data_IF_347238688836
#
_entry.id   IF_347238688836
#
_cell.length_a   1.000
_cell.length_b   1.000
_cell.length_c   1.000
_cell.angle_alpha   90.00
_cell.angle_beta   90.00
_cell.angle_gamma   90.00
#
_symmetry.space_group_name_H-M   'P 1'
#
loop_
_entity.id
_entity.type
_entity.pdbx_description
1 polymer ?
#
# COMPACT_ATOMS: atom_id res chain seq x y z
N UNK A 1 19.25 -13.86 -7.37
CA UNK A 1 19.27 -13.58 -9.33
C UNK A 1 19.57 -14.84 -9.60
N UNK A 2 20.20 -15.78 -9.28
CA UNK A 2 20.82 -17.27 -9.24
C UNK A 2 19.60 -18.46 -9.88
N UNK A 3 17.80 -18.11 -9.38
CA UNK A 3 17.43 -18.85 -9.51
C UNK A 3 17.22 -19.10 -10.89
N UNK A 4 16.55 -20.34 -11.21
CA UNK A 4 16.15 -20.86 -12.87
C UNK A 4 13.92 -21.04 -12.84
N UNK A 5 13.69 -20.56 -11.89
CA UNK A 5 12.21 -20.41 -11.37
C UNK A 5 11.84 -18.90 -11.28
N UNK A 6 10.52 -18.54 -11.98
CA UNK A 6 10.05 -17.29 -11.49
C UNK A 6 10.09 -17.23 -9.77
N UNK A 7 10.62 -16.02 -9.29
CA UNK A 7 10.52 -15.66 -8.04
C UNK A 7 9.67 -14.06 -7.73
N UNK A 8 8.87 -14.36 -6.79
CA UNK A 8 8.61 -12.61 -6.34
C UNK A 8 9.51 -11.53 -5.74
N UNK A 9 8.73 -10.51 -6.46
CA UNK A 9 10.11 -9.00 -6.14
C UNK A 9 10.40 -8.58 -4.65
N UNK A 10 9.52 -9.24 -4.24
CA UNK A 10 9.76 -9.58 -2.16
C UNK A 10 11.19 -10.52 -2.30
N UNK A 11 11.77 -11.85 -2.37
CA UNK A 11 12.31 -12.54 -2.63
C UNK A 11 13.78 -11.75 -2.84
N UNK A 12 14.02 -10.43 -3.64
CA UNK A 12 15.29 -9.96 -3.68
C UNK A 12 15.61 -8.86 -2.73
N UNK A 13 14.64 -8.58 -1.73
CA UNK A 13 15.29 -7.54 -1.02
C UNK A 13 15.18 -8.52 0.66
N UNK A 14 16.44 -8.01 1.19
CA UNK A 14 17.28 -9.04 2.39
C UNK A 14 16.60 -7.79 3.84
N UNK A 15 15.68 -8.10 5.01
CA UNK A 15 15.42 -7.53 5.70
C UNK A 15 16.92 -7.28 6.02
N UNK A 16 17.02 -5.78 6.54
CA UNK A 16 17.95 -5.41 7.34
C UNK A 16 17.99 -5.74 8.89
N UNK A 17 19.18 -5.93 9.79
CA UNK A 17 19.06 -5.66 11.29
C UNK A 17 19.95 -5.59 11.68
N UNK A 18 19.91 -5.19 13.36
CA UNK A 18 21.16 -4.11 13.65
C UNK A 18 22.21 -5.27 14.42
N UNK A 19 22.95 -5.07 14.29
CA UNK A 19 24.16 -5.74 15.07
C UNK A 19 25.38 -4.59 15.67
N UNK A 20 25.78 -4.78 17.08
CA UNK A 20 26.82 -3.84 18.04
C UNK A 20 25.75 -2.51 18.15
N UNK A 21 25.31 -1.43 17.13
CA UNK A 21 24.73 -0.22 17.32
C UNK A 21 23.35 0.05 18.39
N UNK A 22 23.07 -1.00 18.18
CA UNK A 22 21.71 -1.26 18.84
C UNK A 22 20.99 -2.51 19.18
N UNK A 23 20.62 -2.90 20.04
CA UNK A 23 20.16 -4.17 20.82
C UNK A 23 18.73 -4.16 19.64
N UNK A 24 18.35 -5.57 19.64
CA UNK A 24 17.18 -5.69 19.22
C UNK A 24 16.12 -5.91 20.28
N UNK A 25 14.94 -5.59 19.76
CA UNK A 25 13.77 -5.40 21.01
C UNK A 25 12.59 -6.79 20.98
N UNK A 26 12.86 -7.64 22.18
CA UNK A 26 12.25 -8.62 21.99
C UNK A 26 10.43 -8.27 21.56
N UNK A 27 10.00 -8.47 20.32
CA UNK A 27 7.92 -7.97 20.49
C UNK A 27 7.49 -9.00 21.14
N UNK A 28 7.98 -10.08 22.05
CA UNK A 28 6.37 -10.91 22.75
C UNK A 28 6.97 -10.23 24.15
N UNK A 29 7.99 -9.89 24.84
CA UNK A 29 8.15 -9.46 26.39
C UNK A 29 7.88 -7.97 26.58
N UNK A 30 8.30 -7.30 25.66
CA UNK A 30 8.77 -6.00 25.23
C UNK A 30 7.34 -5.12 24.55
N UNK A 31 6.13 -6.12 24.00
CA UNK A 31 5.02 -5.74 23.27
C UNK A 31 4.43 -4.22 23.88
N UNK A 32 4.57 -4.35 25.16
CA UNK A 32 3.81 -2.64 25.36
C UNK A 32 4.55 -1.53 24.99
N UNK A 33 6.00 -1.77 24.73
CA UNK A 33 6.35 -0.19 23.94
C UNK A 33 6.28 -0.26 22.01
N UNK A 34 6.07 -1.14 21.77
CA UNK A 34 5.38 -1.71 20.32
C UNK A 34 4.47 -1.26 19.83
N UNK A 35 3.73 -0.67 18.78
CA UNK A 35 2.68 -0.06 18.15
C UNK A 35 2.47 -0.46 16.68
N UNK A 36 1.66 -1.10 16.23
CA UNK A 36 1.27 -1.19 14.40
C UNK A 36 0.15 -0.40 14.38
N UNK A 37 -0.02 0.73 14.82
CA UNK A 37 -1.06 1.62 14.48
C UNK A 37 -0.58 2.36 13.36
N UNK A 38 -1.32 2.67 12.33
CA UNK A 38 -1.40 3.18 11.02
C UNK A 38 -1.92 4.53 10.85
N UNK A 39 -1.44 4.89 10.03
CA UNK A 39 -2.31 6.54 10.04
C UNK A 39 -2.10 6.79 8.38
N UNK A 40 -3.73 6.66 7.64
CA UNK A 40 -4.11 6.90 6.38
C UNK A 40 -3.82 8.59 6.06
N UNK A 41 -3.91 8.87 4.99
CA UNK A 41 -3.79 10.49 4.92
C UNK A 41 -3.04 11.24 5.17
N UNK A 42 -3.43 12.66 4.38
CA UNK A 42 -2.04 14.04 4.18
C UNK A 42 -1.83 13.88 5.74
N UNK A 43 -0.82 14.43 5.53
CA UNK A 43 0.11 14.59 6.91
C UNK A 43 0.23 16.63 7.41
N UNK A 44 -0.01 16.47 8.57
CA UNK A 44 -0.11 17.71 9.15
C UNK A 44 1.07 18.87 9.04
N UNK A 45 0.82 19.75 9.30
CA UNK A 45 1.92 20.84 9.68
C UNK A 45 2.50 20.59 10.59
N UNK A 46 3.83 20.48 10.63
CA UNK A 46 4.31 20.17 12.14
C UNK A 46 4.23 21.62 12.77
N UNK A 47 4.91 22.80 12.32
CA UNK A 47 4.81 23.36 13.18
C UNK A 47 3.00 24.22 12.94
N UNK A 48 2.44 24.16 12.56
CA UNK A 48 1.35 24.99 12.65
C UNK A 48 0.20 24.13 13.97
N UNK A 49 1.15 24.57 15.01
CA UNK A 49 0.42 24.00 16.77
C UNK A 49 -0.64 25.29 16.98
N UNK A 50 -0.87 26.12 15.82
CA UNK A 50 -2.31 26.89 15.92
C UNK A 50 -3.28 27.02 15.17
N UNK A 51 -2.97 25.78 14.44
CA UNK A 51 -3.82 25.29 13.19
C UNK A 51 -5.23 25.39 14.02
N UNK A 52 -6.42 26.26 13.54
CA UNK A 52 -7.56 26.19 13.76
C UNK A 52 -8.13 25.05 13.53
N UNK A 53 -7.86 24.33 12.48
CA UNK A 53 -8.80 22.99 12.16
C UNK A 53 -7.18 22.28 11.32
N UNK A 54 -6.88 21.51 12.18
CA UNK A 54 -5.83 20.23 12.15
C UNK A 54 -6.14 19.87 10.72
N UNK A 55 -5.11 19.08 10.29
CA UNK A 55 -5.87 18.22 8.90
C UNK A 55 -5.74 16.64 9.98
N UNK A 56 -7.04 16.26 9.60
CA UNK A 56 -7.71 15.04 10.32
C UNK A 56 -6.66 13.60 9.46
N UNK A 57 -6.55 12.99 10.12
CA UNK A 57 -5.83 11.89 9.68
C UNK A 57 -7.14 10.31 9.76
N UNK A 58 -6.95 9.50 9.27
CA UNK A 58 -7.32 7.82 9.26
C UNK A 58 -6.56 6.54 10.34
N UNK A 59 -6.64 6.70 11.46
CA UNK A 59 -6.06 5.94 12.14
C UNK A 59 -6.64 4.67 12.21
N UNK A 60 -5.86 3.90 11.77
CA UNK A 60 -5.96 1.91 11.75
C UNK A 60 -4.95 1.37 13.32
N UNK A 61 -5.87 0.35 13.59
CA UNK A 61 -5.04 -0.21 14.61
C UNK A 61 -3.38 -1.13 13.89
N UNK A 62 -3.77 -1.38 12.68
CA UNK A 62 -3.06 -2.09 12.22
C UNK A 62 -2.81 -1.84 11.03
N UNK A 63 -1.44 -2.05 10.04
CA UNK A 63 -1.74 -1.75 8.28
C UNK A 63 -2.13 -3.14 7.79
N UNK A 64 -2.74 -4.22 7.99
CA UNK A 64 -3.46 -4.83 7.24
C UNK A 64 -4.69 -4.57 7.60
N UNK A 65 -5.33 -4.52 6.17
CA UNK A 65 -6.81 -4.00 5.86
C UNK A 65 -7.69 -5.11 5.74
N UNK A 66 -9.03 -5.42 6.60
CA UNK A 66 -9.72 -6.60 5.72
C UNK A 66 -10.47 -6.01 4.51
N UNK A 67 -11.04 -6.92 3.52
CA UNK A 67 -12.01 -6.36 2.53
C UNK A 67 -12.79 -5.39 3.03
N UNK A 68 -13.84 -5.67 3.84
CA UNK A 68 -14.86 -4.60 4.77
C UNK A 68 -14.04 -3.11 4.77
N UNK A 69 -12.82 -2.65 5.37
CA UNK A 69 -11.63 -1.50 5.80
C UNK A 69 -11.49 -1.02 4.42
N UNK A 70 -11.18 -1.72 3.46
CA UNK A 70 -11.09 -1.49 1.69
C UNK A 70 -12.56 -0.77 1.36
N UNK A 71 -13.63 -1.54 1.74
CA UNK A 71 -14.42 -0.74 1.19
C UNK A 71 -14.97 0.40 1.93
N UNK A 72 -15.18 0.60 3.09
CA UNK A 72 -14.92 1.61 4.22
C UNK A 72 -14.03 3.03 3.70
N UNK A 73 -13.24 2.79 3.19
CA UNK A 73 -12.07 3.47 2.22
C UNK A 73 -12.39 3.48 0.76
N UNK A 74 -12.81 3.11 -0.15
CA UNK A 74 -13.56 3.28 -0.79
C UNK A 74 -15.02 4.23 -1.37
N UNK A 75 -15.38 3.89 0.07
CA UNK A 75 -16.43 5.23 0.02
C UNK A 75 -16.68 6.36 1.46
N UNK A 76 -15.18 6.42 1.69
CA UNK A 76 -15.01 7.68 2.50
C UNK A 76 -15.41 8.36 2.33
N UNK A 77 -15.69 9.49 1.22
CA UNK A 77 -16.01 10.42 0.70
C UNK A 77 -17.39 10.65 1.58
N UNK A 78 -18.21 9.36 1.76
CA UNK A 78 -19.71 10.10 2.09
C UNK A 78 -19.35 9.53 3.63
N UNK A 79 -18.78 8.57 4.10
CA UNK A 79 -18.52 8.69 5.32
C UNK A 79 -17.82 9.84 6.09
N UNK A 80 -17.11 10.61 5.63
CA UNK A 80 -16.62 11.91 6.10
C UNK A 80 -17.18 13.60 5.46
N UNK A 81 -18.08 13.31 4.82
CA UNK A 81 -19.09 14.00 4.44
C UNK A 81 -18.12 15.32 3.70
N UNK A 82 -17.27 14.24 2.63
CA UNK A 82 -15.76 15.20 1.70
C UNK A 82 -14.84 15.61 2.24
N UNK A 83 -14.15 15.35 3.47
CA UNK A 83 -13.56 15.41 3.93
C UNK A 83 -12.11 14.55 3.19
N UNK A 84 -12.33 13.77 3.07
CA UNK A 84 -11.06 12.52 2.34
C UNK A 84 -12.56 12.34 1.15
N UNK A 85 -11.13 12.21 -0.28
CA UNK A 85 -11.60 11.32 -1.05
C UNK A 85 -10.63 10.19 -1.41
N UNK A 86 -11.20 9.09 -1.92
CA UNK A 86 -10.58 8.00 -2.04
C UNK A 86 -10.24 7.89 -3.64
N UNK A 87 -9.09 7.78 -4.37
CA UNK A 87 -9.16 7.01 -5.44
C UNK A 87 -8.76 5.76 -5.77
N UNK A 88 -9.37 4.62 -6.57
CA UNK A 88 -8.54 3.57 -7.20
C UNK A 88 -7.73 3.59 -8.21
N UNK A 89 -6.43 3.12 -8.06
CA UNK A 89 -5.45 3.36 -9.28
C UNK A 89 -5.23 1.92 -9.56
N UNK A 90 -5.58 1.64 -10.96
CA UNK A 90 -5.39 0.36 -11.55
C UNK A 90 -3.90 0.64 -11.67
N UNK A 91 -3.15 -0.85 -11.26
CA UNK A 91 -2.11 -1.18 -11.59
C UNK A 91 -1.55 -2.29 -12.36
N UNK A 92 -2.63 -3.07 -13.18
CA UNK A 92 -2.99 -3.52 -14.43
C UNK A 92 -2.63 -3.34 -16.10
N UNK A 93 -1.88 -3.55 -16.77
CA UNK A 93 -1.82 -3.26 -17.84
C UNK A 93 -1.63 -4.30 -19.11
N UNK A 94 -2.70 -4.30 -19.99
CA UNK A 94 -2.78 -5.34 -21.12
C UNK A 94 -1.40 -6.11 -21.35
N UNK A 95 -1.87 -7.30 -21.21
CA UNK A 95 -0.99 -8.33 -21.04
C UNK A 95 -0.30 -8.80 -22.58
N UNK A 96 -0.82 -8.46 -23.57
CA UNK A 96 -0.33 -8.11 -24.98
C UNK A 96 1.45 -7.62 -24.96
N UNK A 97 1.27 -6.85 -24.15
CA UNK A 97 2.62 -5.67 -24.16
C UNK A 97 3.62 -6.38 -23.82
N UNK A 98 3.32 -7.60 -23.04
CA UNK A 98 4.27 -8.56 -22.34
C UNK A 98 5.14 -7.76 -21.16
N UNK A 99 6.84 -7.95 -21.00
CA UNK A 99 7.14 -7.37 -19.68
C UNK A 99 7.76 -5.89 -20.25
N UNK A 100 8.09 -5.73 -21.52
CA UNK A 100 8.05 -4.43 -22.11
C UNK A 100 7.28 -3.29 -21.77
N UNK A 101 5.57 -3.90 -21.44
CA UNK A 101 4.75 -2.60 -21.18
C UNK A 101 4.63 -2.14 -19.92
N UNK A 102 5.43 -3.23 -18.97
CA UNK A 102 5.51 -2.47 -17.28
C UNK A 102 5.76 -1.25 -17.23
N UNK A 103 7.28 -0.73 -17.89
CA UNK A 103 7.71 0.54 -18.00
C UNK A 103 6.86 1.42 -18.33
N UNK A 104 6.12 1.65 -19.47
CA UNK A 104 5.14 2.45 -19.81
C UNK A 104 3.88 2.76 -18.67
N UNK A 105 3.41 1.05 -17.91
CA UNK A 105 2.20 1.47 -17.34
C UNK A 105 2.88 2.43 -15.70
N UNK A 106 4.23 2.02 -15.45
CA UNK A 106 4.32 2.67 -14.37
C UNK A 106 4.22 4.24 -14.94
N UNK A 107 5.39 4.65 -15.83
CA UNK A 107 5.11 5.96 -16.21
C UNK A 107 3.79 6.39 -15.89
N UNK A 108 2.63 6.05 -17.14
CA UNK A 108 1.34 6.22 -16.35
C UNK A 108 0.54 6.19 -15.37
N UNK A 109 1.05 5.07 -14.65
CA UNK A 109 0.81 4.99 -12.90
C UNK A 109 1.32 6.54 -12.22
N UNK A 110 2.32 7.29 -12.36
CA UNK A 110 2.85 8.02 -11.62
C UNK A 110 2.13 9.46 -12.51
N UNK A 111 2.05 9.15 -13.22
CA UNK A 111 1.06 10.33 -14.18
C UNK A 111 -0.26 10.16 -13.62
N UNK A 112 -0.86 9.34 -13.62
CA UNK A 112 -2.18 9.49 -13.02
C UNK A 112 -2.67 9.58 -11.27
N UNK A 113 -1.46 9.60 -10.38
CA UNK A 113 -1.50 9.84 -10.09
C UNK A 113 -0.92 11.00 -8.99
N UNK A 114 -0.11 11.86 -10.16
CA UNK A 114 -0.23 13.12 -10.32
C UNK A 114 -1.59 13.59 -10.45
N UNK A 115 -2.52 13.36 -11.38
CA UNK A 115 -3.65 14.11 -11.40
C UNK A 115 -4.17 14.12 -10.68
N UNK A 116 -4.91 12.79 -10.03
CA UNK A 116 -5.32 12.21 -8.34
C UNK A 116 -5.29 13.23 -7.65
N UNK A 117 -3.92 13.27 -7.23
CA UNK A 117 -3.92 14.52 -6.17
C UNK A 117 -4.05 15.81 -6.41
N UNK A 118 -3.88 16.32 -7.79
CA UNK A 118 -4.30 17.65 -8.16
C UNK A 118 -6.27 17.42 -8.15
N UNK A 119 -6.43 16.79 -8.22
CA UNK A 119 -8.03 16.92 -8.49
C UNK A 119 -8.63 16.48 -7.05
N UNK A 120 -7.23 16.59 -6.16
CA UNK A 120 -7.47 16.42 -4.67
C UNK A 120 -7.88 15.29 -3.48
N UNK A 121 -7.58 14.18 -4.61
CA UNK A 121 -7.74 12.77 -3.62
C UNK A 121 -6.32 12.50 -2.81
N UNK A 122 -6.93 12.77 -1.47
CA UNK A 122 -6.35 12.52 -0.10
C UNK A 122 -5.90 10.67 0.37
N UNK A 123 -6.56 9.79 -0.55
CA UNK A 123 -6.12 8.86 -0.61
C UNK A 123 -5.99 7.97 -1.49
N UNK A 124 -4.59 7.34 -2.27
CA UNK A 124 -4.88 6.80 -3.65
C UNK A 124 -4.76 4.92 -2.65
N UNK A 125 -5.72 4.42 -3.82
CA UNK A 125 -5.26 3.04 -3.39
C UNK A 125 -5.22 1.92 -4.85
N UNK A 126 -3.81 1.82 -4.75
CA UNK A 126 -2.74 1.15 -5.71
C UNK A 126 -3.77 -0.64 -6.13
N UNK A 127 -4.30 -0.24 -6.90
CA UNK A 127 -5.21 -1.84 -6.96
C UNK A 127 -4.99 -3.40 -7.82
N UNK A 128 -4.11 -4.52 -7.78
CA UNK A 128 -4.48 -5.31 -8.74
C UNK A 128 -5.54 -6.08 -9.60
N UNK A 129 -6.41 -5.85 -8.44
CA UNK A 129 -7.92 -6.49 -8.72
C UNK A 129 -8.37 -6.67 -10.12
N UNK A 130 -7.59 -6.50 -11.23
CA UNK A 130 -8.00 -5.91 -12.73
C UNK A 130 -7.46 -7.57 -13.56
N UNK A 131 -6.69 -8.08 -12.64
CA UNK A 131 -6.03 -9.53 -13.27
C UNK A 131 -6.63 -10.58 -13.66
N UNK A 132 -6.54 -10.81 -15.28
CA UNK A 132 -7.05 -11.42 -15.74
C UNK A 132 -6.52 -11.96 -16.75
N UNK A 133 -6.82 -13.02 -18.12
CA UNK A 133 -6.14 -13.50 -19.08
C UNK A 133 -5.53 -12.37 -20.01
N UNK A 134 -6.22 -11.32 -19.98
CA UNK A 134 -5.65 -9.90 -21.04
C UNK A 134 -4.92 -9.37 -20.19
N UNK A 135 -5.01 -8.84 -19.12
CA UNK A 135 -4.34 -8.15 -18.11
C UNK A 135 -3.00 -8.52 -16.92
N UNK A 136 -1.98 -8.06 -17.05
CA UNK A 136 -1.02 -8.44 -16.27
C UNK A 136 -0.78 -7.39 -15.59
N UNK A 137 -0.64 -8.16 -14.01
CA UNK A 137 -0.38 -6.99 -12.53
C UNK A 137 1.07 -6.61 -12.81
N UNK A 138 1.50 -5.20 -12.36
CA UNK A 138 2.76 -4.53 -12.07
C UNK A 138 3.13 -5.30 -10.66
N UNK A 139 3.89 -5.78 -10.67
CA UNK A 139 4.17 -6.14 -8.99
C UNK A 139 4.08 -5.04 -8.18
N UNK A 140 3.01 -5.62 -6.99
CA UNK A 140 2.86 -4.27 -6.16
C UNK A 140 3.94 -3.58 -5.35
N UNK A 141 5.11 -4.15 -4.85
CA UNK A 141 6.15 -3.46 -4.51
C UNK A 141 6.82 -2.55 -5.35
N UNK A 142 6.79 -2.59 -6.73
CA UNK A 142 7.27 -1.46 -7.83
C UNK A 142 6.24 -0.67 -7.95
N UNK A 143 5.16 -1.07 -7.74
CA UNK A 143 4.04 -0.55 -8.18
C UNK A 143 3.87 0.86 -6.73
N UNK A 144 3.85 0.57 -5.59
CA UNK A 144 4.41 1.35 -4.50
C UNK A 144 5.18 1.94 -4.10
N UNK A 145 6.51 1.93 -4.70
CA UNK A 145 7.52 1.91 -4.43
C UNK A 145 8.06 3.51 -5.92
N UNK A 146 7.24 3.05 -6.89
CA UNK A 146 7.54 4.16 -8.08
C UNK A 146 6.65 5.03 -7.72
N UNK A 147 5.22 4.83 -7.00
CA UNK A 147 4.49 6.15 -6.74
C UNK A 147 4.92 6.88 -5.10
N UNK A 148 5.22 5.82 -4.42
CA UNK A 148 5.81 6.51 -3.45
C UNK A 148 7.08 7.62 -3.61
N UNK A 149 8.17 7.34 -4.37
CA UNK A 149 9.45 7.93 -4.66
C UNK A 149 8.64 8.72 -5.75
N UNK A 150 7.96 9.03 -6.89
CA UNK A 150 7.58 10.05 -7.24
C UNK A 150 6.75 10.63 -7.05
N UNK A 151 5.74 10.92 -6.01
CA UNK A 151 5.34 11.87 -4.91
C UNK A 151 6.26 12.36 -4.18
N UNK A 152 7.38 11.38 -3.66
CA UNK A 152 8.11 12.62 -2.95
C UNK A 152 9.57 13.81 -4.10
N UNK A 153 9.44 13.43 -5.02
CA UNK A 153 9.85 13.86 -5.69
C UNK A 153 10.00 15.22 -6.17
N UNK A 154 7.89 15.04 -6.38
CA UNK A 154 7.00 16.00 -6.71
C UNK A 154 6.23 16.64 -5.97
N UNK A 155 6.98 16.65 -4.38
CA UNK A 155 6.76 17.13 -3.21
C UNK A 155 5.11 16.78 -2.40
N UNK A 156 4.58 16.09 -3.37
CA UNK A 156 3.44 15.42 -3.29
C UNK A 156 2.99 14.43 -2.07
N UNK A 157 3.71 13.94 -1.24
CA UNK A 157 3.50 12.47 -0.50
C UNK A 157 3.22 12.60 0.33
N UNK A 158 3.10 13.97 0.92
CA UNK A 158 2.59 14.39 2.22
C UNK A 158 0.61 14.93 2.02
N UNK A 159 0.71 15.00 1.25
CA UNK A 159 -0.82 15.59 0.78
C UNK A 159 -1.70 14.35 0.59
N UNK A 160 -1.41 13.33 0.54
CA UNK A 160 -2.10 11.77 -0.01
C UNK A 160 -1.75 10.93 1.12
N UNK A 161 -2.64 9.94 1.51
CA UNK A 161 -2.34 8.87 2.07
C UNK A 161 -1.93 7.36 0.72
N UNK A 162 -1.14 6.54 0.81
CA UNK A 162 -0.94 5.44 0.06
C UNK A 162 -1.44 3.68 0.64
N UNK A 163 -2.92 3.13 0.06
CA UNK A 163 -2.63 2.53 0.37
C UNK A 163 -2.78 1.07 -0.65
N UNK A 164 -2.43 -0.32 -0.44
CA UNK A 164 -2.47 -1.49 -1.64
C UNK A 164 -3.37 -2.15 -1.23
N UNK A 165 -4.08 -2.56 -2.46
CA UNK A 165 -5.06 -3.49 -2.47
C UNK A 165 -4.75 -4.30 -3.48
N UNK A 166 -3.86 -5.66 -2.79
CA UNK A 166 -3.34 -6.78 -3.69
C UNK A 166 -3.30 -7.97 -3.21
N UNK A 167 -3.48 -8.99 -4.40
CA UNK A 167 -3.18 -10.25 -4.03
C UNK A 167 -2.09 -10.86 -4.22
N UNK A 168 -0.79 -10.41 -4.56
CA UNK A 168 0.14 -10.93 -4.18
C UNK A 168 1.27 -11.05 -2.98
N UNK A 169 0.35 -9.98 -1.58
CA UNK A 169 0.71 -10.01 -0.31
C UNK A 169 0.59 -11.01 0.09
N UNK A 170 0.70 -11.88 1.39
CA UNK A 170 0.67 -12.87 1.96
C UNK A 170 1.86 -13.05 3.14
N UNK A 171 2.45 -13.63 3.01
CA UNK A 171 3.62 -13.29 4.01
C UNK A 171 4.09 -11.90 4.83
N UNK A 172 4.27 -12.36 6.26
CA UNK A 172 5.04 -11.55 7.12
C UNK A 172 5.63 -10.34 6.05
N UNK A 173 6.89 -10.55 5.74
CA UNK A 173 7.96 -10.42 4.76
C UNK A 173 7.24 -8.67 3.69
N UNK A 174 6.37 -9.15 3.10
CA UNK A 174 5.68 -8.99 2.05
C UNK A 174 4.96 -7.59 2.58
N UNK A 175 4.22 -7.73 3.68
CA UNK A 175 4.17 -6.38 4.35
C UNK A 175 4.65 -5.35 4.96
N UNK A 176 6.24 -6.11 5.62
CA UNK A 176 6.86 -5.07 5.93
C UNK A 176 7.36 -4.58 4.52
N UNK A 177 8.05 -4.79 3.73
CA UNK A 177 8.34 -4.11 2.20
C UNK A 177 6.92 -3.30 1.87
N UNK A 178 6.04 -3.26 1.70
CA UNK A 178 5.04 -2.55 1.23
C UNK A 178 5.27 -0.95 2.02
N UNK A 179 4.95 -1.72 3.74
CA UNK A 179 5.14 -0.56 4.47
C UNK A 179 6.69 0.24 4.01
N UNK A 180 7.81 -0.22 4.47
CA UNK A 180 8.75 0.50 4.28
C UNK A 180 9.27 1.15 2.96
N UNK A 181 8.27 0.37 1.33
CA UNK A 181 8.41 1.30 0.55
C UNK A 181 7.21 2.38 0.48
N UNK A 182 6.57 2.46 1.65
CA UNK A 182 5.72 3.53 1.29
C UNK A 182 4.19 3.77 1.91
N UNK A 183 3.83 2.13 1.29
CA UNK A 183 2.43 2.06 1.92
C UNK A 183 1.97 2.22 3.14
N UNK A 184 0.58 3.02 3.50
CA UNK A 184 0.21 3.01 4.89
C UNK A 184 -0.35 2.18 5.36
N UNK A 185 -1.40 1.10 4.39
CA UNK A 185 -1.76 -0.08 4.57
C UNK A 185 -2.25 -0.82 3.72
N UNK A 186 -2.46 -1.97 4.04
CA UNK A 186 -2.33 -2.89 2.69
C UNK A 186 -3.56 -4.20 3.01
N UNK A 187 -4.07 -4.20 2.18
CA UNK A 187 -5.58 -5.72 1.47
C UNK A 187 -4.91 -6.07 0.92
N UNK A 188 -4.79 -7.62 1.79
CA UNK A 188 -4.00 -8.80 0.72
C UNK A 188 -5.14 -9.85 0.52
N UNK A 189 -6.19 -9.22 -0.88
CA UNK A 189 -7.43 -9.34 -1.07
C UNK A 189 -7.38 -10.83 -1.50
N UNK A 190 -6.81 -11.43 -1.71
CA UNK A 190 -6.63 -12.84 -2.65
C UNK A 190 -6.30 -13.66 -1.49
N UNK A 191 -5.46 -13.26 -0.62
CA UNK A 191 -5.40 -14.30 0.44
C UNK A 191 -6.19 -14.17 1.23
N UNK A 192 -7.66 -13.47 1.84
CA UNK A 192 -8.51 -13.47 2.35
C UNK A 192 -9.42 -14.53 1.50
N UNK A 193 -9.93 -13.75 -0.03
CA UNK A 193 -10.48 -14.74 -0.53
C UNK A 193 -10.39 -16.08 -0.37
N UNK A 194 -9.01 -16.31 -0.82
CA UNK A 194 -8.28 -17.97 -0.66
C UNK A 194 -9.00 -18.33 0.76
N UNK A 195 -8.61 -18.32 1.39
CA UNK A 195 -9.05 -18.75 2.97
C UNK A 195 -10.57 -18.25 3.25
N UNK A 196 -11.44 -17.82 2.26
CA UNK A 196 -12.92 -17.90 2.85
C UNK A 196 -13.73 -19.06 1.57
N UNK A 197 -12.59 -19.46 0.59
CA UNK A 197 -12.94 -20.59 -0.17
C UNK A 197 -12.56 -21.81 0.01
N UNK A 198 -11.09 -21.86 1.04
CA UNK A 198 -11.17 -23.16 1.63
C UNK A 198 -11.93 -23.81 2.59
N UNK A 199 -12.09 -25.13 2.52
CA UNK A 199 -13.12 -25.51 3.04
C UNK A 199 -13.14 -25.87 4.42
N UNK A 200 -14.07 -25.51 5.70
CA UNK A 200 -13.73 -25.58 6.91
C UNK A 200 -13.92 -27.13 7.04
N UNK A 201 -12.45 -27.69 7.41
CA UNK A 201 -12.54 -29.42 8.02
C UNK A 201 -12.74 -29.13 9.48
N UNK A 202 -14.41 -29.42 9.68
CA UNK A 202 -15.06 -29.80 10.50
C UNK A 202 -14.17 -30.73 11.54
N UNK A 203 -13.32 -30.30 12.70
CA UNK A 203 -13.34 -31.60 13.22
C UNK A 203 -14.38 -31.81 14.21
#
# INVERSE_FOLDING_TARGET
MLSNRSRSLYDYFHQLFAQVTNPPIDPIREEIVMSLTSFIGPRPNLLGLDEANPTMRLEVHQPVLTSEDLFKLRDISKLTRGCYKSLVLDITYPAAQGAQGCEAALGALCAATDQAVADGYNILILSDRAVSATRMAIPALLACSAVHHHLIQSGLRTSTGLVMDTGSAREVHHFALLAGYGAEAVCPWLAFETFAAMPVCSR
#
